data_IF_604245635991
#
_entry.id   IF_604245635991
#
_cell.length_a   1.000
_cell.length_b   1.000
_cell.length_c   1.000
_cell.angle_alpha   90.00
_cell.angle_beta   90.00
_cell.angle_gamma   90.00
#
_symmetry.space_group_name_H-M   'P 1'
#
loop_
_entity.id
_entity.type
_entity.pdbx_description
1 polymer ?
#
# COMPACT_ATOMS: atom_id res chain seq x y z
N UNK A 1 14.72 6.14 10.07
CA UNK A 1 14.50 4.70 9.66
C UNK A 1 13.25 4.93 8.62
N UNK A 2 14.01 4.05 7.80
CA UNK A 2 12.68 3.89 6.59
C UNK A 2 11.17 3.31 6.46
N UNK A 3 10.94 2.72 7.86
CA UNK A 3 9.60 2.05 7.48
C UNK A 3 8.87 2.99 8.48
N UNK A 4 9.22 3.98 8.87
CA UNK A 4 8.33 4.79 9.50
C UNK A 4 7.58 4.77 10.89
N UNK A 5 6.07 4.36 10.74
CA UNK A 5 5.15 4.28 11.55
C UNK A 5 4.92 2.56 11.69
N UNK A 6 5.26 1.84 10.48
CA UNK A 6 5.57 0.44 10.51
C UNK A 6 6.21 -0.12 11.75
N UNK A 7 5.70 -1.33 11.92
CA UNK A 7 7.13 -1.64 13.08
C UNK A 7 7.87 -2.70 11.99
N UNK A 8 9.35 -2.50 12.07
CA UNK A 8 10.55 -2.80 11.91
C UNK A 8 10.12 -4.57 11.23
N UNK A 9 9.78 -5.36 11.78
CA UNK A 9 9.66 -6.63 11.41
C UNK A 9 8.78 -7.06 10.39
N UNK A 10 7.88 -6.11 10.48
CA UNK A 10 6.19 -5.85 9.16
C UNK A 10 6.41 -4.96 8.13
N UNK A 11 8.05 -4.70 7.98
CA UNK A 11 8.18 -4.07 6.55
C UNK A 11 8.73 -4.55 5.98
N UNK A 12 7.94 -5.25 4.58
CA UNK A 12 8.87 -6.16 3.34
C UNK A 12 10.12 -5.56 2.61
N UNK A 13 10.41 -4.52 2.70
CA UNK A 13 12.09 -4.15 2.07
C UNK A 13 12.80 -4.24 3.02
N UNK A 14 12.92 -4.86 4.38
CA UNK A 14 13.61 -5.48 5.19
C UNK A 14 14.34 -6.62 4.90
N UNK A 15 13.39 -7.42 4.33
CA UNK A 15 13.56 -8.52 3.68
C UNK A 15 14.24 -8.92 3.15
N UNK A 16 15.43 -10.06 2.73
CA UNK A 16 16.33 -10.37 1.66
C UNK A 16 15.65 -11.20 0.63
N UNK A 17 15.98 -11.18 -1.05
CA UNK A 17 15.64 -11.94 -1.10
C UNK A 17 15.85 -13.65 -1.30
N UNK A 18 16.46 -14.04 -0.37
CA UNK A 18 16.63 -15.13 0.24
C UNK A 18 15.83 -15.52 1.44
N UNK A 19 15.64 -14.45 2.23
CA UNK A 19 14.27 -14.45 3.16
C UNK A 19 12.77 -14.91 2.45
N UNK A 20 12.44 -13.95 1.53
CA UNK A 20 11.33 -14.16 0.89
C UNK A 20 11.70 -15.83 0.09
N UNK A 21 12.43 -16.17 -0.34
CA UNK A 21 12.69 -17.55 -1.00
C UNK A 21 12.38 -18.72 -0.53
N UNK A 22 12.87 -18.26 1.06
CA UNK A 22 12.72 -19.27 2.03
C UNK A 22 11.52 -19.50 3.17
N UNK A 23 10.66 -18.23 3.00
CA UNK A 23 8.95 -18.04 3.66
C UNK A 23 8.45 -18.93 3.39
N UNK A 24 7.89 -19.99 4.54
CA UNK A 24 7.15 -20.95 3.85
C UNK A 24 5.98 -20.40 4.08
N UNK A 25 4.68 -21.17 3.63
CA UNK A 25 3.23 -20.59 3.40
C UNK A 25 3.36 -19.04 3.14
N UNK A 26 3.59 -18.94 1.86
CA UNK A 26 3.68 -17.32 0.65
C UNK A 26 2.05 -17.40 1.03
N UNK A 27 1.53 -18.41 0.42
CA UNK A 27 -0.02 -18.46 -0.02
C UNK A 27 -0.93 -17.69 1.11
N UNK A 28 -0.56 -17.75 2.41
CA UNK A 28 -1.40 -17.47 4.09
C UNK A 28 -1.05 -16.30 4.31
N UNK A 29 0.41 -15.86 4.01
CA UNK A 29 0.87 -14.36 4.24
C UNK A 29 0.76 -12.62 3.55
N UNK A 30 0.20 -12.19 4.17
CA UNK A 30 -0.72 -11.28 3.61
C UNK A 30 0.27 -9.89 3.27
N UNK A 31 0.20 -9.19 2.32
CA UNK A 31 0.54 -8.19 2.16
C UNK A 31 0.19 -6.82 1.78
N UNK A 32 0.27 -5.93 2.49
CA UNK A 32 -0.52 -4.48 2.46
C UNK A 32 0.35 -3.64 1.57
N UNK A 33 -0.45 -2.98 0.92
CA UNK A 33 0.33 -2.00 -0.30
C UNK A 33 -0.15 -0.77 0.33
N UNK A 34 0.25 0.07 1.10
CA UNK A 34 -0.42 1.58 1.15
C UNK A 34 -0.38 2.78 0.25
N UNK A 35 -1.77 2.91 -0.07
CA UNK A 35 -1.50 3.97 -1.12
C UNK A 35 -2.03 5.38 -0.50
N UNK A 36 -1.76 6.26 -0.37
CA UNK A 36 -2.39 7.44 0.05
C UNK A 36 -2.35 8.64 -1.32
N UNK A 37 -2.25 10.07 -1.04
CA UNK A 37 -1.64 11.10 -1.72
C UNK A 37 -1.28 12.09 -1.49
N UNK A 38 -0.35 13.00 -2.48
CA UNK A 38 0.37 14.37 -2.09
C UNK A 38 -0.81 15.37 -2.74
N UNK A 39 -1.38 15.77 -1.49
CA UNK A 39 -2.70 16.64 -1.99
C UNK A 39 -3.12 18.35 -0.92
N UNK A 40 -3.60 19.14 -1.58
CA UNK A 40 -4.08 20.07 -0.68
C UNK A 40 -5.26 19.70 0.57
N UNK A 41 -5.08 19.88 1.92
CA UNK A 41 -5.67 20.26 2.47
C UNK A 41 -6.51 21.06 3.43
N UNK A 42 -6.70 22.14 2.51
CA UNK A 42 -6.87 23.25 3.64
C UNK A 42 -5.12 24.05 3.42
N UNK A 43 -5.66 25.32 4.32
CA UNK A 43 -4.42 25.62 4.85
C UNK A 43 -3.83 25.58 6.28
N UNK A 44 -4.02 24.59 6.79
CA UNK A 44 -3.62 23.89 8.19
C UNK A 44 -3.34 23.13 8.39
N UNK A 45 -3.44 21.85 7.44
CA UNK A 45 -2.91 20.66 7.48
C UNK A 45 -2.19 20.57 6.08
N UNK A 46 -0.55 19.64 5.98
CA UNK A 46 0.47 19.65 5.28
C UNK A 46 -0.14 18.38 3.73
N UNK A 47 0.64 18.60 2.99
CA UNK A 47 0.02 17.70 2.01
C UNK A 47 -0.06 16.24 2.41
N UNK A 48 0.48 15.76 2.69
CA UNK A 48 0.88 14.33 3.27
C UNK A 48 -0.14 13.51 4.47
N UNK A 49 -1.40 14.38 4.05
CA UNK A 49 -2.41 13.96 5.46
C UNK A 49 -2.61 12.81 4.75
N UNK A 50 -3.05 12.06 4.01
CA UNK A 50 -3.38 10.50 3.33
C UNK A 50 -2.60 9.53 4.33
N UNK A 51 -1.08 9.97 3.95
CA UNK A 51 -0.07 9.00 4.56
C UNK A 51 0.34 9.80 6.13
N UNK A 52 0.21 10.66 6.34
CA UNK A 52 0.03 10.76 8.20
C UNK A 52 -1.12 10.02 8.67
N UNK A 53 -2.29 9.80 8.46
CA UNK A 53 -3.58 8.62 8.47
C UNK A 53 -2.76 7.18 8.37
N UNK A 54 -3.21 7.05 7.06
CA UNK A 54 -2.94 5.80 6.56
C UNK A 54 -2.12 4.79 7.27
N UNK A 55 -0.53 5.40 7.33
CA UNK A 55 0.45 4.77 7.69
C UNK A 55 0.59 4.24 9.50
N UNK A 56 0.30 5.20 10.00
CA UNK A 56 -0.11 4.97 11.67
C UNK A 56 -1.09 4.19 11.69
N UNK A 57 -2.17 4.47 11.33
CA UNK A 57 -3.38 3.04 11.36
C UNK A 57 -2.65 1.78 11.19
N UNK A 58 -2.10 1.82 10.06
CA UNK A 58 -1.61 0.39 9.94
C UNK A 58 -0.37 0.03 10.79
N UNK A 59 0.31 0.64 11.02
CA UNK A 59 1.35 0.54 12.14
C UNK A 59 0.59 0.03 13.25
N UNK A 60 -0.53 0.70 13.89
CA UNK A 60 -1.20 0.46 15.19
C UNK A 60 -1.77 -0.61 15.35
N UNK A 61 -2.60 -0.85 13.61
CA UNK A 61 -2.98 -2.75 13.49
C UNK A 61 -2.08 -3.71 13.94
N UNK A 62 -0.93 -3.46 13.40
CA UNK A 62 0.16 -4.46 12.95
C UNK A 62 0.56 -4.77 14.83
N UNK A 63 0.84 -3.74 15.38
CA UNK A 63 1.06 -4.12 17.00
C UNK A 63 -0.14 -4.61 17.90
N UNK A 64 -1.04 -4.77 17.16
CA UNK A 64 -2.70 -5.52 18.00
C UNK A 64 -2.85 -6.59 17.59
N UNK A 65 -2.63 -6.87 16.01
CA UNK A 65 -2.85 -8.33 15.56
C UNK A 65 -1.28 -9.30 15.67
N UNK A 66 -0.65 -8.86 16.07
CA UNK A 66 0.74 -10.19 16.59
C UNK A 66 0.47 -10.83 17.49
N UNK A 67 -0.20 -12.10 17.02
CA UNK A 67 -0.67 -12.96 17.87
C UNK A 67 -0.26 -14.21 17.01
N UNK A 68 0.19 -15.46 17.46
CA UNK A 68 0.98 -16.85 17.16
C UNK A 68 0.17 -17.39 16.18
N UNK A 69 -1.34 -17.24 16.63
CA UNK A 69 -2.54 -17.78 15.42
C UNK A 69 -2.81 -16.87 14.13
N UNK A 70 -1.96 -15.93 13.89
CA UNK A 70 -2.39 -14.53 13.15
C UNK A 70 -1.56 -14.98 11.75
N UNK A 71 -1.85 -14.90 10.76
CA UNK A 71 -1.36 -15.28 9.56
C UNK A 71 -0.35 -14.10 9.10
N UNK A 72 0.99 -14.27 9.27
CA UNK A 72 2.41 -13.46 8.71
C UNK A 72 1.93 -11.77 7.86
N UNK A 73 2.16 -10.75 8.75
CA UNK A 73 1.54 -9.31 7.67
C UNK A 73 3.04 -8.96 7.29
N UNK A 74 3.14 -8.27 6.25
CA UNK A 74 4.04 -7.35 6.20
C UNK A 74 3.59 -6.33 4.66
N UNK A 75 4.11 -4.99 5.11
CA UNK A 75 4.13 -3.61 4.48
C UNK A 75 4.72 -3.58 3.69
N UNK A 76 4.46 -3.74 2.20
CA UNK A 76 4.77 -2.91 1.11
C UNK A 76 5.19 -1.69 1.33
N UNK A 77 6.80 -0.82 0.69
CA UNK A 77 7.07 0.66 0.54
C UNK A 77 5.41 1.07 -0.11
N UNK A 78 5.22 2.39 0.60
CA UNK A 78 4.04 3.00 0.78
C UNK A 78 4.46 3.78 -0.92
N UNK A 79 2.80 3.83 -1.84
CA UNK A 79 2.47 4.49 -2.77
C UNK A 79 2.19 6.19 -2.33
N UNK A 80 3.19 6.81 -1.65
CA UNK A 80 2.99 8.19 -1.76
C UNK A 80 2.22 8.98 -2.06
N UNK A 81 2.48 9.23 -3.94
CA UNK A 81 1.50 9.70 -4.85
C UNK A 81 0.61 9.00 -5.53
N UNK A 82 -0.90 9.31 -5.10
CA UNK A 82 -2.13 8.52 -6.03
C UNK A 82 -2.88 9.53 -6.92
N UNK A 83 -4.02 9.33 -7.18
CA UNK A 83 -4.77 10.00 -7.78
C UNK A 83 -5.49 11.04 -7.75
N UNK A 84 -5.24 12.30 -7.42
CA UNK A 84 -6.01 13.88 -6.80
C UNK A 84 -6.59 14.68 -7.68
N UNK A 85 -7.40 14.22 -8.91
CA UNK A 85 -7.79 14.96 -10.17
C UNK A 85 -8.45 16.35 -9.48
N UNK A 86 -9.21 16.14 -8.30
CA UNK A 86 -10.18 17.25 -8.20
C UNK A 86 -9.14 18.46 -7.17
N UNK A 87 -7.63 18.21 -6.74
CA UNK A 87 -7.16 19.01 -6.10
C UNK A 87 -5.73 19.76 -6.70
N UNK A 88 -5.76 19.32 -8.24
CA UNK A 88 -4.98 19.77 -9.36
C UNK A 88 -4.76 20.81 -9.40
N UNK A 89 -5.91 22.14 -9.11
CA UNK A 89 -5.95 23.27 -8.83
C UNK A 89 -4.89 23.88 -7.62
N UNK A 90 -4.67 23.20 -7.22
CA UNK A 90 -3.71 23.73 -5.74
C UNK A 90 -2.20 23.54 -6.04
N UNK A 91 -1.91 24.50 -5.35
CA UNK A 91 -0.09 24.25 -5.57
C UNK A 91 0.07 22.91 -4.62
N UNK A 92 1.33 22.30 -5.24
CA UNK A 92 2.33 21.38 -4.71
C UNK A 92 1.44 19.90 -4.62
N UNK A 93 0.00 19.62 -5.01
CA UNK A 93 -0.70 18.42 -5.59
C UNK A 93 0.30 17.61 -6.45
N UNK A 94 0.75 16.80 -6.16
CA UNK A 94 0.85 15.31 -7.40
C UNK A 94 0.11 14.26 -7.35
N UNK A 95 -0.51 14.36 -8.50
CA UNK A 95 -1.72 13.54 -8.98
C UNK A 95 -1.08 12.66 -10.18
N UNK A 96 -1.54 11.42 -10.10
CA UNK A 96 -1.04 10.71 -11.29
C UNK A 96 -2.63 10.39 -11.67
N UNK A 97 -2.32 10.28 -13.53
CA UNK A 97 -3.20 9.65 -14.03
C UNK A 97 -3.81 8.47 -13.93
N UNK A 98 -5.07 8.40 -13.99
CA UNK A 98 -5.81 6.91 -13.24
C UNK A 98 -5.10 5.81 -14.23
N UNK A 99 -4.99 5.51 -15.51
CA UNK A 99 -4.15 4.58 -16.11
C UNK A 99 -2.46 4.49 -15.82
N UNK A 100 -2.06 5.78 -15.30
CA UNK A 100 -0.51 5.44 -14.32
C UNK A 100 -0.33 4.55 -13.29
N UNK A 101 -1.86 5.10 -12.22
CA UNK A 101 -1.92 4.15 -10.82
C UNK A 101 -2.45 2.97 -11.29
N UNK A 102 -3.52 2.71 -12.42
CA UNK A 102 -3.60 1.14 -12.74
C UNK A 102 -2.77 0.53 -13.16
N UNK A 103 -1.68 0.77 -13.94
CA UNK A 103 -0.86 0.02 -14.36
C UNK A 103 0.34 0.08 -13.41
N UNK A 104 0.33 0.92 -12.32
CA UNK A 104 0.99 1.02 -11.39
C UNK A 104 0.89 -0.46 -10.54
N UNK A 105 -0.08 0.08 -9.96
CA UNK A 105 -0.89 -1.44 -9.04
C UNK A 105 -0.95 -2.82 -10.09
N UNK A 106 -1.09 -2.88 -10.85
CA UNK A 106 -1.38 -4.06 -11.68
C UNK A 106 0.17 -4.64 -12.19
N UNK A 107 1.50 -4.07 -11.70
CA UNK A 107 2.82 -4.36 -11.98
C UNK A 107 3.34 -4.82 -10.31
N UNK A 108 2.45 -4.10 -9.53
CA UNK A 108 3.35 -4.50 -8.12
C UNK A 108 2.28 -5.70 -8.22
N UNK A 109 1.00 -5.91 -8.28
CA UNK A 109 0.50 -7.06 -7.83
C UNK A 109 0.91 -8.53 -8.43
N UNK A 110 1.20 -8.21 -9.62
CA UNK A 110 1.94 -9.36 -10.52
C UNK A 110 3.07 -9.82 -10.35
N UNK A 111 3.75 -8.31 -9.56
CA UNK A 111 5.54 -8.92 -9.11
C UNK A 111 4.96 -9.51 -7.33
N UNK A 112 4.01 -9.31 -6.92
CA UNK A 112 3.55 -10.46 -5.49
C UNK A 112 3.40 -11.67 -6.00
N UNK A 113 2.27 -11.48 -6.74
CA UNK A 113 1.83 -13.00 -6.92
C UNK A 113 3.06 -13.91 -7.92
N UNK A 114 4.21 -13.23 -8.59
CA UNK A 114 5.25 -13.81 -9.03
C UNK A 114 5.96 -14.64 -8.04
N UNK A 115 6.39 -13.57 -6.58
CA UNK A 115 7.13 -13.73 -5.68
C UNK A 115 6.67 -15.33 -4.95
N UNK A 116 5.48 -15.99 -5.02
CA UNK A 116 4.76 -16.83 -5.03
C UNK A 116 3.43 -16.57 -3.50
N UNK A 117 3.08 -14.61 -3.47
CA UNK A 117 2.17 -14.56 -2.22
C UNK A 117 0.93 -14.95 -3.05
N UNK A 118 -0.10 -14.73 -2.12
CA UNK A 118 -1.82 -14.66 -2.61
C UNK A 118 -2.54 -13.82 -1.97
N UNK A 119 -2.54 -13.41 -1.17
CA UNK A 119 -2.88 -11.90 -0.37
C UNK A 119 -2.30 -10.61 -0.41
N UNK A 120 -2.75 -10.14 -0.99
CA UNK A 120 -2.46 -8.69 -1.31
C UNK A 120 -3.70 -7.46 -0.87
N UNK A 121 -3.94 -6.32 0.04
CA UNK A 121 -4.75 -5.63 0.15
C UNK A 121 -4.11 -4.04 -0.18
N UNK A 122 -5.02 -3.54 -1.11
CA UNK A 122 -4.54 -2.39 -1.24
C UNK A 122 -5.13 -1.34 -0.45
N UNK A 123 -4.52 -0.66 0.31
CA UNK A 123 -4.81 -0.01 1.39
C UNK A 123 -5.19 1.58 1.43
N UNK A 124 -6.35 2.02 1.53
CA UNK A 124 -6.78 3.54 0.76
C UNK A 124 -6.56 4.61 2.00
N UNK A 125 -6.18 5.56 1.96
CA UNK A 125 -6.37 6.64 2.94
C UNK A 125 -6.63 8.33 2.28
N UNK A 126 -6.75 8.03 0.61
CA UNK A 126 -7.56 9.11 -0.12
C UNK A 126 -8.75 9.04 -0.95
N UNK A 127 -9.46 9.84 -1.45
CA UNK A 127 -10.76 9.49 -1.77
C UNK A 127 -10.66 9.58 -3.32
N UNK A 128 -10.11 9.68 -3.77
CA UNK A 128 -9.93 10.05 -5.25
C UNK A 128 -9.85 8.94 -6.22
N UNK A 129 -9.24 7.65 -5.40
CA UNK A 129 -8.62 6.49 -6.09
C UNK A 129 -8.91 5.54 -5.99
N UNK A 130 -10.34 5.00 -4.59
CA UNK A 130 -10.69 4.25 -4.53
C UNK A 130 -11.75 2.93 -5.91
N UNK A 131 -11.79 4.06 -6.95
CA UNK A 131 -12.46 3.11 -7.81
C UNK A 131 -11.21 2.66 -9.04
N UNK A 132 -10.39 3.20 -9.09
CA UNK A 132 -8.71 2.58 -9.43
C UNK A 132 -8.82 1.71 -8.96
N UNK A 133 -8.60 1.27 -7.59
CA UNK A 133 -8.01 0.31 -6.43
C UNK A 133 -8.89 -0.73 -6.94
N UNK A 134 -10.26 -0.68 -6.96
CA UNK A 134 -11.15 -1.88 -6.67
C UNK A 134 -11.57 -2.36 -8.50
N UNK A 135 -11.03 -1.70 -8.99
CA UNK A 135 -11.03 -2.29 -11.07
C UNK A 135 -9.62 -3.16 -10.67
N UNK A 136 -8.28 -2.66 -10.21
CA UNK A 136 -7.18 -3.44 -10.65
C UNK A 136 -7.38 -4.54 -9.57
N UNK A 137 -7.89 -4.68 -8.17
CA UNK A 137 -8.14 -5.80 -7.58
C UNK A 137 -9.35 -6.80 -8.37
N UNK A 138 -10.05 -6.58 -8.93
CA UNK A 138 -11.01 -7.56 -9.12
C UNK A 138 -10.34 -8.01 -10.85
N UNK A 139 -9.20 -6.89 -11.46
CA UNK A 139 -8.57 -7.39 -12.79
C UNK A 139 -7.48 -8.33 -12.01
N UNK A 140 -6.62 -8.51 -10.87
CA UNK A 140 -5.34 -9.06 -10.25
C UNK A 140 -6.42 -10.60 -9.42
N UNK A 141 -7.71 -10.04 -8.94
CA UNK A 141 -8.27 -11.63 -8.87
C UNK A 141 -8.61 -12.47 -9.80
N UNK A 142 -9.64 -11.86 -11.13
CA UNK A 142 -9.51 -12.95 -12.12
C UNK A 142 -8.20 -13.19 -12.85
N UNK A 143 -7.47 -12.69 -13.10
CA UNK A 143 -6.42 -13.22 -13.83
C UNK A 143 -5.15 -14.35 -12.65
N UNK A 144 -5.16 -13.86 -11.56
CA UNK A 144 -4.40 -14.83 -10.73
C UNK A 144 -4.97 -15.62 -9.59
#
# INVERSE_FOLDING_TARGET
MFHGPIPAEGYYSYLTWNDIDKMPNKTNVILIQPIGAIEQHGAHLPLITDDAIGLPVIGKTLEQFSSQDNPAVYVLPPQHSGRSTEHISFPGTISLSATTLTSLLMDIGESVYRSGFRKLVFFNSHGGQPQVMEIVARDLRQRY
#
